data_IF_679631261910
#
_entry.id   IF_679631261910
#
_cell.length_a   1.000
_cell.length_b   1.000
_cell.length_c   1.000
_cell.angle_alpha   90.00
_cell.angle_beta   90.00
_cell.angle_gamma   90.00
#
_symmetry.space_group_name_H-M   'P 1'
#
loop_
_entity.id
_entity.type
_entity.pdbx_description
1 polymer ?
#
# COMPACT_ATOMS: atom_id res chain seq x y z
N UNK A 1 10.26 -4.74 2.13
CA UNK A 1 11.95 -4.38 1.59
C UNK A 1 11.64 -2.68 2.07
N UNK A 2 12.23 -1.97 2.83
CA UNK A 2 12.31 -0.66 3.74
C UNK A 2 13.47 0.07 2.96
N UNK A 3 13.54 1.37 3.06
CA UNK A 3 14.41 2.09 2.73
C UNK A 3 15.19 2.31 3.80
N UNK A 4 14.94 3.01 4.69
CA UNK A 4 15.40 3.82 6.00
C UNK A 4 15.83 2.37 7.08
N UNK A 5 17.45 2.87 7.49
CA UNK A 5 17.81 1.43 7.83
C UNK A 5 17.11 1.82 9.35
N UNK A 6 17.05 2.54 9.90
CA UNK A 6 16.07 2.81 11.24
C UNK A 6 14.86 1.96 11.55
N UNK A 7 14.25 1.90 10.13
CA UNK A 7 12.71 1.55 10.22
C UNK A 7 12.88 -0.06 9.98
N UNK A 8 14.28 -0.64 9.17
CA UNK A 8 14.52 -1.74 8.69
C UNK A 8 14.80 -2.64 9.71
N UNK A 9 15.70 -1.80 10.79
CA UNK A 9 16.16 -2.61 11.98
C UNK A 9 14.92 -2.86 12.92
N UNK A 10 14.02 -1.80 13.28
CA UNK A 10 12.95 -1.90 14.13
C UNK A 10 12.46 -3.15 13.48
N UNK A 11 12.00 -3.26 12.04
CA UNK A 11 11.32 -4.84 11.58
C UNK A 11 12.06 -5.80 11.48
N UNK A 12 13.39 -5.86 11.90
CA UNK A 12 13.89 -6.85 11.54
C UNK A 12 13.76 -7.50 14.00
N UNK A 13 13.93 -6.56 14.51
CA UNK A 13 13.66 -6.80 15.75
C UNK A 13 12.30 -7.53 16.13
N UNK A 14 10.97 -7.03 15.37
CA UNK A 14 9.89 -7.29 15.61
C UNK A 14 9.63 -8.65 14.97
N UNK A 15 10.38 -8.79 14.16
CA UNK A 15 10.09 -10.31 13.53
C UNK A 15 10.89 -11.60 14.29
N UNK A 16 11.87 -10.86 15.21
CA UNK A 16 12.96 -11.59 16.07
C UNK A 16 11.92 -12.18 17.43
N UNK A 17 11.28 -10.84 17.65
CA UNK A 17 10.80 -11.20 19.02
C UNK A 17 9.00 -11.69 18.62
N UNK A 18 8.85 -11.75 17.53
CA UNK A 18 7.76 -12.70 17.68
C UNK A 18 8.16 -14.21 16.97
N UNK A 19 9.32 -14.61 16.38
CA UNK A 19 9.31 -15.99 16.12
C UNK A 19 9.31 -15.76 14.79
N UNK A 20 9.57 -14.86 13.95
CA UNK A 20 8.78 -15.11 12.32
C UNK A 20 10.17 -14.99 11.52
N UNK A 21 11.04 -15.55 11.69
CA UNK A 21 12.09 -15.67 10.79
C UNK A 21 12.36 -16.51 10.06
N UNK A 22 11.43 -17.36 9.84
CA UNK A 22 11.20 -18.37 9.19
C UNK A 22 10.12 -17.74 7.91
N UNK A 23 9.27 -17.28 8.12
CA UNK A 23 8.13 -16.35 7.51
C UNK A 23 8.72 -15.16 6.72
N UNK A 24 9.23 -14.64 7.57
CA UNK A 24 9.42 -12.67 7.57
C UNK A 24 10.96 -12.49 6.89
N UNK A 25 11.31 -12.15 5.83
CA UNK A 25 12.60 -11.82 5.31
C UNK A 25 12.37 -10.24 5.08
N UNK A 26 13.24 -9.46 6.08
CA UNK A 26 13.32 -7.63 6.10
C UNK A 26 14.41 -7.58 5.30
N UNK A 27 14.27 -6.83 4.10
CA UNK A 27 15.02 -6.14 3.28
C UNK A 27 15.52 -4.56 3.19
N UNK A 28 17.01 -3.93 3.73
CA UNK A 28 16.69 -2.98 3.58
C UNK A 28 17.64 -2.40 2.34
N UNK A 29 16.45 -2.18 1.82
CA UNK A 29 17.27 -1.42 0.15
C UNK A 29 16.36 -0.59 -0.03
N UNK A 30 16.46 0.18 -1.45
CA UNK A 30 15.69 0.21 -2.80
C UNK A 30 14.80 -0.17 -2.95
N UNK A 31 13.36 -0.01 -3.23
CA UNK A 31 12.37 -0.60 -4.01
C UNK A 31 13.12 -1.10 -5.21
N UNK A 32 14.00 -0.37 -6.09
CA UNK A 32 14.16 -0.48 -7.37
C UNK A 32 14.94 -1.71 -7.48
N UNK A 33 15.48 -2.18 -6.31
CA UNK A 33 16.44 -2.92 -6.09
C UNK A 33 15.69 -4.71 -5.89
N UNK A 34 14.67 -4.79 -5.77
CA UNK A 34 13.78 -5.41 -5.04
C UNK A 34 13.67 -6.67 -6.04
N UNK A 35 14.22 -6.91 -7.30
CA UNK A 35 14.50 -8.32 -8.20
C UNK A 35 16.22 -8.78 -8.10
N UNK A 36 16.87 -7.90 -6.92
CA UNK A 36 18.20 -8.44 -6.47
C UNK A 36 18.32 -9.31 -5.21
N UNK A 37 17.04 -9.13 -4.37
CA UNK A 37 16.23 -9.98 -3.40
C UNK A 37 15.39 -10.91 -3.70
N UNK A 38 14.51 -10.54 -4.37
CA UNK A 38 13.30 -11.35 -4.89
C UNK A 38 12.74 -12.26 -6.81
N UNK A 39 13.25 -12.99 -6.66
CA UNK A 39 13.01 -13.67 -8.38
C UNK A 39 12.32 -13.09 -9.20
N UNK A 40 12.46 -12.65 -10.44
CA UNK A 40 11.57 -12.73 -11.43
C UNK A 40 10.34 -13.48 -11.55
N UNK A 41 8.76 -13.13 -11.39
CA UNK A 41 8.15 -13.53 -11.89
C UNK A 41 7.72 -14.78 -11.04
N UNK A 42 7.99 -14.59 -9.92
CA UNK A 42 7.75 -15.66 -8.79
C UNK A 42 6.89 -14.98 -7.50
N UNK A 43 6.39 -13.88 -6.99
CA UNK A 43 5.92 -12.84 -6.68
C UNK A 43 4.51 -13.33 -6.43
N UNK A 44 3.31 -13.54 -6.30
CA UNK A 44 1.94 -14.06 -5.78
C UNK A 44 1.25 -12.83 -5.62
N UNK A 45 1.60 -12.02 -4.91
CA UNK A 45 1.13 -10.63 -4.01
C UNK A 45 2.08 -9.46 -3.41
N UNK A 46 1.92 -8.81 -3.95
CA UNK A 46 2.94 -7.16 -3.63
C UNK A 46 1.42 -6.79 -2.91
N UNK A 47 1.89 -6.08 -1.59
CA UNK A 47 1.31 -5.03 -1.02
C UNK A 47 1.94 -3.96 -0.58
N UNK A 48 1.57 -2.80 -1.06
CA UNK A 48 2.24 -1.55 -1.53
C UNK A 48 1.20 -0.26 -0.86
N UNK A 49 2.26 0.18 0.42
CA UNK A 49 1.30 1.90 1.12
C UNK A 49 2.74 2.99 0.52
N UNK A 50 2.85 3.52 -0.70
CA UNK A 50 3.54 4.34 -0.87
C UNK A 50 3.54 5.60 0.06
N UNK A 51 4.42 6.30 -0.33
CA UNK A 51 4.33 8.38 0.03
C UNK A 51 3.50 8.82 -0.53
N UNK A 52 2.44 9.86 -0.02
CA UNK A 52 1.34 9.73 -0.44
C UNK A 52 1.55 11.27 -1.43
N UNK A 53 2.74 12.09 -1.12
CA UNK A 53 3.52 13.33 -0.82
C UNK A 53 3.68 13.60 -2.83
N UNK A 54 3.59 14.67 -4.06
CA UNK A 54 4.06 14.86 -4.58
C UNK A 54 5.56 15.75 -4.07
N UNK A 55 6.49 15.76 -4.41
CA UNK A 55 7.66 16.75 -4.09
C UNK A 55 7.68 18.01 -4.88
N UNK A 56 6.30 19.00 -4.25
CA UNK A 56 6.14 20.41 -4.88
C UNK A 56 6.83 21.02 -4.09
N UNK A 57 7.83 21.79 -5.13
CA UNK A 57 8.83 22.86 -4.34
C UNK A 57 8.62 24.01 -3.25
N UNK A 58 7.32 23.65 -3.30
CA UNK A 58 6.80 24.69 -2.09
C UNK A 58 6.68 24.15 -0.74
N UNK A 59 6.76 22.80 -0.76
CA UNK A 59 6.80 22.29 0.35
C UNK A 59 8.39 22.54 1.34
N UNK A 60 9.28 23.51 0.86
CA UNK A 60 10.91 23.59 1.73
C UNK A 60 10.74 24.40 2.88
N UNK A 61 9.49 25.32 4.02
CA UNK A 61 9.63 25.94 4.27
C UNK A 61 9.30 25.47 5.86
N UNK A 62 8.93 24.56 5.92
CA UNK A 62 8.85 24.88 7.78
C UNK A 62 9.03 23.03 7.88
N UNK A 63 9.70 22.70 8.22
CA UNK A 63 9.87 20.63 8.72
C UNK A 63 11.28 20.63 9.74
N UNK A 64 11.56 19.87 10.40
CA UNK A 64 12.59 19.39 10.81
C UNK A 64 12.94 19.00 9.95
N UNK A 65 14.50 18.43 9.97
CA UNK A 65 15.48 18.07 9.10
C UNK A 65 14.75 16.45 8.98
N UNK A 66 14.73 15.91 10.31
CA UNK A 66 13.76 14.55 10.23
C UNK A 66 12.66 14.28 8.99
N UNK A 67 11.92 15.32 9.25
CA UNK A 67 10.62 15.42 8.38
C UNK A 67 11.12 15.55 6.90
N UNK A 68 12.26 16.24 6.66
CA UNK A 68 13.00 17.03 4.79
C UNK A 68 13.43 15.78 4.09
N UNK A 69 15.16 14.96 5.25
CA UNK A 69 14.66 13.35 5.16
C UNK A 69 13.75 12.36 4.55
N UNK A 70 12.67 12.61 5.73
CA UNK A 70 11.63 11.90 4.53
C UNK A 70 10.81 12.05 3.47
N UNK A 71 10.81 13.50 3.73
CA UNK A 71 10.36 14.05 1.75
C UNK A 71 11.34 14.25 1.11
N UNK A 72 12.41 14.22 1.12
CA UNK A 72 13.52 14.08 -0.38
C UNK A 72 14.19 12.41 -0.66
N UNK A 73 14.19 11.56 0.20
CA UNK A 73 15.08 10.30 -0.17
C UNK A 73 13.77 9.22 -0.61
N UNK A 74 12.41 9.79 -0.79
CA UNK A 74 11.32 9.04 -1.37
C UNK A 74 11.23 9.32 -2.70
N UNK A 75 11.65 9.24 -3.55
CA UNK A 75 11.12 9.58 -5.11
C UNK A 75 10.79 8.22 -5.70
N UNK A 76 10.33 7.72 -4.90
CA UNK A 76 9.87 6.19 -5.30
C UNK A 76 8.36 6.21 -6.37
N UNK A 77 8.22 7.21 -7.05
CA UNK A 77 6.99 7.22 -7.33
C UNK A 77 5.96 5.85 -8.09
N UNK A 78 5.01 6.24 -8.53
CA UNK A 78 4.24 4.99 -9.12
C UNK A 78 4.56 4.46 -10.12
N UNK A 79 4.91 4.86 -10.67
CA UNK A 79 5.66 4.10 -12.01
C UNK A 79 6.62 3.13 -11.81
N UNK A 80 7.75 3.37 -10.91
CA UNK A 80 8.44 2.63 -10.23
C UNK A 80 7.95 1.16 -9.81
N UNK A 81 7.18 1.54 -8.38
CA UNK A 81 5.99 0.61 -8.22
C UNK A 81 5.60 -0.27 -9.04
N UNK A 82 5.36 0.47 -10.27
CA UNK A 82 4.64 -0.72 -10.97
C UNK A 82 5.52 -1.67 -12.19
N UNK A 83 6.51 -1.07 -12.38
CA UNK A 83 7.66 -1.17 -13.04
C UNK A 83 8.23 -2.33 -12.14
N UNK A 84 8.54 -2.48 -10.85
CA UNK A 84 9.17 -3.61 -10.28
C UNK A 84 8.00 -4.41 -10.18
N UNK A 85 6.94 -4.14 -9.64
CA UNK A 85 5.77 -5.32 -9.56
C UNK A 85 5.75 -5.98 -10.62
N UNK A 86 5.69 -5.39 -12.22
CA UNK A 86 5.02 -6.30 -13.70
C UNK A 86 6.22 -6.85 -13.39
N UNK A 87 7.73 -7.26 -13.29
CA UNK A 87 8.62 -8.20 -12.86
C UNK A 87 8.39 -8.86 -11.90
N UNK A 88 8.62 -8.41 -10.81
CA UNK A 88 8.57 -9.84 -9.67
C UNK A 88 7.68 -10.44 -9.52
N UNK A 89 6.08 -9.97 -10.10
CA UNK A 89 5.44 -10.84 -10.18
C UNK A 89 5.11 -12.00 -10.93
N UNK A 90 4.24 -12.74 -11.01
CA UNK A 90 3.98 -14.46 -11.54
C UNK A 90 2.86 -13.78 -12.46
N UNK A 91 2.59 -13.94 -13.70
CA UNK A 91 1.48 -14.16 -14.30
C UNK A 91 0.35 -14.56 -13.34
N UNK A 92 -0.54 -13.62 -13.85
CA UNK A 92 -1.54 -13.32 -12.92
C UNK A 92 -1.82 -13.56 -11.33
N UNK A 93 -0.44 -12.79 -11.02
CA UNK A 93 -0.32 -11.95 -9.81
C UNK A 93 -0.22 -11.09 -9.38
N UNK A 94 -1.18 -10.47 -8.46
CA UNK A 94 -1.70 -9.29 -7.66
C UNK A 94 -1.24 -8.33 -7.13
N UNK A 95 -1.16 -6.91 -6.95
CA UNK A 95 -0.68 -5.44 -6.06
C UNK A 95 -1.72 -4.82 -5.93
N UNK A 96 -1.94 -5.05 -4.74
CA UNK A 96 -2.73 -3.90 -3.76
C UNK A 96 -1.97 -3.11 -3.42
N UNK A 97 -2.65 -1.81 -3.41
CA UNK A 97 -1.75 -0.40 -3.88
C UNK A 97 -3.34 0.59 -2.52
N UNK A 98 -2.48 1.25 -1.73
CA UNK A 98 -3.32 2.38 -0.62
C UNK A 98 -2.55 3.59 -1.19
N UNK A 99 -3.54 4.35 -1.86
CA UNK A 99 -3.46 5.48 -2.00
C UNK A 99 -4.21 6.90 -1.57
N UNK A 100 -4.33 8.21 -2.06
CA UNK A 100 -4.95 8.81 -1.85
C UNK A 100 -6.31 9.24 -3.34
N UNK A 101 -7.39 9.69 -3.32
CA UNK A 101 -8.24 9.58 -4.23
C UNK A 101 -7.94 10.32 -5.31
N UNK A 102 -7.41 11.37 -5.23
CA UNK A 102 -6.73 12.69 -6.06
C UNK A 102 -5.93 12.50 -6.96
N UNK A 103 -5.15 11.33 -6.78
CA UNK A 103 -4.34 10.12 -7.49
C UNK A 103 -5.11 9.10 -8.05
N UNK A 104 -5.89 8.89 -8.39
CA UNK A 104 -6.74 7.58 -8.45
C UNK A 104 -6.41 7.66 -10.33
N UNK A 105 -7.12 8.51 -11.00
CA UNK A 105 -6.43 8.45 -12.51
C UNK A 105 -5.41 8.47 -13.17
N UNK A 106 -4.24 9.21 -11.98
CA UNK A 106 -2.99 8.82 -12.22
C UNK A 106 -2.89 7.02 -12.57
N UNK A 107 -3.06 6.67 -10.96
CA UNK A 107 -2.81 4.99 -10.54
C UNK A 107 -3.65 3.66 -12.09
N UNK A 108 -4.66 4.50 -12.18
CA UNK A 108 -5.03 3.54 -12.97
C UNK A 108 -4.56 3.56 -14.38
N UNK A 109 -4.00 4.37 -15.20
CA UNK A 109 -3.01 4.65 -16.26
C UNK A 109 -2.18 4.28 -15.85
N UNK A 110 -1.32 4.34 -14.91
CA UNK A 110 -0.02 4.23 -15.09
C UNK A 110 -0.05 2.67 -14.95
N UNK A 111 -0.86 2.09 -13.93
CA UNK A 111 -1.29 0.06 -13.72
C UNK A 111 -1.31 -0.12 -15.28
N UNK A 112 -2.28 0.26 -15.93
CA UNK A 112 -2.53 -0.17 -17.23
C UNK A 112 -1.20 -0.04 -18.17
N UNK A 113 -0.62 0.68 -18.01
CA UNK A 113 1.02 0.94 -19.09
C UNK A 113 1.89 -0.01 -18.61
N UNK A 114 2.07 -0.37 -17.30
CA UNK A 114 2.84 -1.55 -17.29
C UNK A 114 1.91 -3.14 -17.11
N UNK A 115 1.04 -3.07 -17.78
CA UNK A 115 0.14 -4.23 -18.05
C UNK A 115 -0.58 -4.76 -16.54
N UNK A 116 -1.04 -4.06 -15.99
CA UNK A 116 -1.33 -4.16 -14.74
C UNK A 116 -3.14 -4.10 -14.42
N UNK A 117 -3.86 -4.65 -14.34
CA UNK A 117 -5.36 -4.46 -15.01
C UNK A 117 -5.83 -4.30 -13.86
N UNK A 118 -6.26 -3.03 -13.46
CA UNK A 118 -7.18 -3.02 -12.13
C UNK A 118 -8.54 -4.22 -11.88
N UNK A 119 -8.65 -4.31 -10.83
CA UNK A 119 -10.09 -5.38 -10.42
C UNK A 119 -10.70 -5.44 -9.91
N UNK A 120 -10.33 -4.66 -9.09
CA UNK A 120 -11.15 -4.10 -7.20
C UNK A 120 -11.15 -2.83 -7.16
N UNK A 121 -11.60 -1.89 -6.53
CA UNK A 121 -11.51 -0.46 -5.94
C UNK A 121 -12.33 -0.48 -5.03
N UNK A 122 -11.72 0.09 -3.69
CA UNK A 122 -12.53 0.30 -2.52
C UNK A 122 -12.38 1.64 -2.02
N UNK A 123 -13.24 2.75 -2.14
CA UNK A 123 -12.88 4.09 -1.29
C UNK A 123 -13.15 3.68 -0.07
N UNK A 124 -12.40 4.65 0.81
CA UNK A 124 -11.98 4.56 1.93
C UNK A 124 -12.73 5.96 2.85
N UNK A 125 -13.93 5.95 3.99
CA UNK A 125 -13.74 7.58 4.23
C UNK A 125 -13.69 7.42 6.28
N UNK A 126 -13.43 8.65 6.41
CA UNK A 126 -13.20 8.66 7.74
C UNK A 126 -14.44 8.04 8.12
N UNK A 127 -15.78 9.29 7.96
CA UNK A 127 -17.04 9.08 8.31
C UNK A 127 -17.97 9.30 7.76
N UNK A 128 -19.08 8.79 7.52
CA UNK A 128 -20.14 9.02 6.86
C UNK A 128 -20.63 10.51 6.93
N UNK A 129 -21.26 10.74 5.35
CA UNK A 129 -21.17 12.50 5.55
C UNK A 129 -19.92 13.07 4.62
N UNK A 130 -18.41 12.62 5.08
CA UNK A 130 -17.10 12.65 4.63
C UNK A 130 -16.91 12.98 3.13
N UNK A 131 -15.90 13.00 2.24
CA UNK A 131 -15.05 12.92 1.22
C UNK A 131 -14.30 11.74 1.57
N UNK A 132 -14.01 10.50 0.39
CA UNK A 132 -12.79 9.47 1.09
C UNK A 132 -11.73 10.19 1.09
N UNK A 133 -10.84 9.89 1.98
CA UNK A 133 -9.23 10.12 2.26
C UNK A 133 -8.43 9.24 1.81
N UNK A 134 -8.58 7.80 1.52
CA UNK A 134 -8.10 7.03 0.95
C UNK A 134 -8.81 6.08 0.03
N UNK A 135 -7.84 5.34 -0.68
CA UNK A 135 -7.94 4.62 -2.00
C UNK A 135 -7.59 3.02 -1.83
N UNK A 136 -8.39 1.98 -2.07
CA UNK A 136 -7.08 1.20 -2.33
C UNK A 136 -7.64 0.11 -3.62
N UNK A 137 -6.54 -0.33 -3.96
CA UNK A 137 -6.83 -0.91 -5.77
C UNK A 137 -5.96 -1.66 -5.91
N UNK A 138 -6.45 -3.17 -6.34
CA UNK A 138 -6.27 -4.19 -6.71
C UNK A 138 -5.72 -4.39 -8.51
N UNK A 139 -4.90 -4.87 -8.70
CA UNK A 139 -4.77 -5.20 -10.14
C UNK A 139 -4.09 -6.37 -10.08
N UNK A 140 -4.12 -7.07 -11.56
CA UNK A 140 -3.59 -8.37 -11.51
C UNK A 140 -2.72 -8.41 -13.27
N UNK A 141 -1.38 -8.59 -12.78
CA UNK A 141 -0.83 -8.60 -14.02
C UNK A 141 -0.99 -9.82 -15.41
N UNK A 142 -0.78 -9.11 -15.95
CA UNK A 142 -1.56 -9.51 -17.48
C UNK A 142 -2.66 -10.01 -17.42
N UNK A 143 -3.70 -9.47 -16.83
CA UNK A 143 -5.29 -9.66 -16.80
C UNK A 143 -5.76 -8.90 -17.94
N UNK A 144 -7.18 -9.49 -18.11
CA UNK A 144 -7.76 -8.65 -19.38
C UNK A 144 -8.03 -7.64 -18.16
N UNK A 145 -8.33 -6.79 -19.65
CA UNK A 145 -8.84 -5.29 -19.06
C UNK A 145 -10.77 -5.14 -18.68
N UNK A 146 -11.50 -5.84 -18.78
CA UNK A 146 -12.59 -6.49 -18.30
C UNK A 146 -12.59 -6.60 -16.70
N UNK A 147 -13.70 -6.52 -15.94
CA UNK A 147 -14.40 -7.18 -14.81
C UNK A 147 -13.45 -5.88 -13.72
N UNK A 148 -13.75 -5.36 -14.17
CA UNK A 148 -13.40 -4.07 -12.32
C UNK A 148 -14.38 -4.16 -11.51
N UNK A 149 -14.67 -3.88 -10.40
CA UNK A 149 -15.18 -4.18 -9.37
C UNK A 149 -14.82 -2.64 -8.67
N UNK A 150 -16.17 -2.28 -8.59
CA UNK A 150 -16.14 -1.00 -7.85
C UNK A 150 -16.87 -1.63 -6.05
N UNK A 151 -16.07 -2.00 -5.14
CA UNK A 151 -16.65 -2.76 -3.84
C UNK A 151 -17.51 -1.25 -2.92
N UNK A 152 -18.31 -1.64 -2.36
CA UNK A 152 -19.42 -0.80 -1.36
C UNK A 152 -17.61 -0.19 -0.87
N UNK A 153 -18.30 1.09 -0.06
CA UNK A 153 -17.66 2.21 0.39
C UNK A 153 -17.53 1.60 2.26
N UNK A 154 -15.87 1.95 2.27
CA UNK A 154 -15.63 1.38 3.68
C UNK A 154 -15.57 2.47 4.59
N UNK A 155 -16.42 3.16 5.24
CA UNK A 155 -16.25 4.00 6.57
C UNK A 155 -15.14 3.65 7.92
N UNK A 156 -14.75 4.38 8.18
CA UNK A 156 -13.79 3.71 9.54
C UNK A 156 -13.95 3.97 10.86
N UNK A 157 -15.21 5.38 10.82
CA UNK A 157 -15.47 5.95 12.54
C UNK A 157 -17.13 5.96 12.26
N UNK A 158 -17.52 5.73 12.98
CA UNK A 158 -19.17 5.80 13.42
C UNK A 158 -19.25 7.69 13.72
N UNK A 159 -19.97 8.17 14.10
CA UNK A 159 -20.72 9.36 14.36
C UNK A 159 -19.95 9.89 15.85
N UNK A 160 -19.99 8.69 16.40
CA UNK A 160 -18.96 8.88 17.89
C UNK A 160 -17.98 9.04 18.22
N UNK A 161 -17.00 8.77 16.84
CA UNK A 161 -15.45 8.80 16.88
C UNK A 161 -15.58 7.20 16.94
N UNK A 162 -15.67 6.30 17.31
CA UNK A 162 -15.56 4.77 17.78
C UNK A 162 -14.92 4.34 16.30
N UNK A 163 -14.29 3.00 15.73
CA UNK A 163 -14.32 2.61 14.87
C UNK A 163 -15.80 1.69 14.65
N UNK A 164 -16.20 1.70 13.09
CA UNK A 164 -17.17 0.65 12.61
C UNK A 164 -17.07 -0.71 13.26
N UNK A 165 -17.75 -1.20 12.92
CA UNK A 165 -18.18 -2.80 13.33
C UNK A 165 -17.22 -3.87 12.17
N UNK A 166 -17.05 -3.25 10.57
CA UNK A 166 -16.27 -3.75 10.08
C UNK A 166 -14.75 -3.38 10.03
N UNK A 167 -14.57 -2.41 10.71
CA UNK A 167 -13.16 -1.94 10.55
C UNK A 167 -12.99 -2.22 12.28
N UNK A 168 -13.74 -2.63 13.38
CA UNK A 168 -13.33 -3.20 14.41
C UNK A 168 -13.10 -4.95 13.49
N UNK A 169 -13.74 -4.98 13.07
CA UNK A 169 -13.47 -6.77 12.99
C UNK A 169 -12.13 -7.07 11.59
N UNK A 170 -11.49 -6.17 11.01
CA UNK A 170 -10.58 -6.30 10.27
C UNK A 170 -9.27 -6.11 11.49
N UNK A 171 -9.07 -4.92 12.03
CA UNK A 171 -8.40 -5.07 13.26
C UNK A 171 -7.56 -5.98 14.23
N UNK A 172 -9.12 -6.51 14.86
CA UNK A 172 -9.27 -7.25 16.07
C UNK A 172 -10.15 -8.71 15.72
N UNK A 173 -10.55 -8.97 14.52
CA UNK A 173 -11.06 -10.21 14.07
C UNK A 173 -12.71 -10.25 15.06
N UNK A 174 -13.64 -10.70 14.62
CA UNK A 174 -14.56 -11.07 14.79
C UNK A 174 -14.75 -10.81 16.66
N UNK A 175 -15.87 -10.33 16.81
CA UNK A 175 -16.34 -10.21 18.31
C UNK A 175 -16.56 -11.55 18.76
N UNK A 176 -16.30 -12.34 19.48
CA UNK A 176 -16.50 -13.60 20.11
C UNK A 176 -17.81 -13.30 21.08
N UNK A 177 -18.95 -13.49 20.65
CA UNK A 177 -20.49 -13.45 21.38
C UNK A 177 -19.79 -14.33 22.95
N UNK A 178 -19.68 -13.12 23.84
CA UNK A 178 -19.26 -13.49 24.89
C UNK A 178 -18.86 -12.36 25.84
N UNK A 179 -18.53 -11.53 24.92
CA UNK A 179 -18.05 -9.80 25.58
C UNK A 179 -18.97 -8.37 25.43
N UNK A 180 -19.97 -8.59 26.35
CA UNK A 180 -21.10 -7.61 26.39
C UNK A 180 -20.36 -6.84 27.96
#
# INVERSE_FOLDING_TARGET
VELQERLADMAKRSVTLNQLEDQVTVVNDDLKNLLDHAPRSQVDLILCNPPYFKATETSKKNLSEHYLLARHEITTNLEEICQVARHALKSNGRIAVVHRPDRFLDIIDTMRQYNLAPKRIQFIYPKMGREANMLLIEAIKDGSTDGLKILPPLFVHKENGDYTDEIFEIYFGKKTEGES
#
